data_IF_449906042801
#
_entry.id   IF_449906042801
#
_cell.length_a   1.000
_cell.length_b   1.000
_cell.length_c   1.000
_cell.angle_alpha   90.00
_cell.angle_beta   90.00
_cell.angle_gamma   90.00
#
_symmetry.space_group_name_H-M   'P 1'
#
loop_
_entity.id
_entity.type
_entity.pdbx_description
1 polymer ?
#
# COMPACT_ATOMS: atom_id res chain seq x y z
N UNK A 1 31.97 -8.17 19.46
CA UNK A 1 31.55 -6.68 19.24
C UNK A 1 31.03 -6.67 17.93
N UNK A 2 31.48 -7.50 16.83
CA UNK A 2 31.32 -7.23 15.71
C UNK A 2 29.60 -7.96 14.98
N UNK A 3 29.46 -8.95 15.99
CA UNK A 3 28.64 -9.72 15.87
C UNK A 3 27.02 -8.93 15.94
N UNK A 4 27.30 -8.35 16.93
CA UNK A 4 25.94 -7.40 17.07
C UNK A 4 25.97 -6.76 16.27
N UNK A 5 27.25 -5.45 15.79
CA UNK A 5 26.67 -4.95 14.64
C UNK A 5 26.31 -4.69 12.82
N UNK A 6 26.40 -6.58 12.90
CA UNK A 6 25.98 -7.29 12.11
C UNK A 6 24.50 -7.83 11.95
N UNK A 7 24.19 -7.84 13.22
CA UNK A 7 22.79 -7.89 13.51
C UNK A 7 21.54 -7.15 13.71
N UNK A 8 22.10 -5.83 13.83
CA UNK A 8 21.52 -4.76 14.26
C UNK A 8 21.51 -3.53 12.33
N UNK A 9 22.64 -4.02 11.34
CA UNK A 9 22.83 -3.72 10.39
C UNK A 9 21.32 -4.43 9.81
N UNK A 10 21.39 -6.40 9.78
CA UNK A 10 20.57 -6.89 9.40
C UNK A 10 18.89 -6.74 9.50
N UNK A 11 18.65 -6.37 10.94
CA UNK A 11 17.16 -5.66 11.16
C UNK A 11 17.22 -4.50 11.36
N UNK A 12 17.77 -3.51 10.82
CA UNK A 12 17.80 -2.37 10.09
C UNK A 12 16.75 -2.46 8.53
N UNK A 13 17.69 -3.19 8.19
CA UNK A 13 17.47 -3.23 6.00
C UNK A 13 16.00 -4.02 6.47
N UNK A 14 15.86 -5.03 7.43
CA UNK A 14 14.20 -5.55 7.27
C UNK A 14 13.12 -4.73 7.93
N UNK A 15 13.46 -3.89 8.55
CA UNK A 15 12.79 -2.83 9.21
C UNK A 15 12.33 -1.82 7.84
N UNK A 16 13.40 -1.40 7.11
CA UNK A 16 13.71 -0.63 5.47
C UNK A 16 12.59 -1.23 4.95
N UNK A 17 12.50 -2.64 4.46
CA UNK A 17 12.00 -3.16 3.47
C UNK A 17 10.51 -3.27 4.08
N UNK A 18 10.17 -3.53 5.32
CA UNK A 18 8.84 -3.55 5.98
C UNK A 18 8.18 -2.55 5.64
N UNK A 19 8.88 -0.98 5.87
CA UNK A 19 8.63 0.34 6.27
C UNK A 19 8.05 1.01 4.73
N UNK A 20 8.46 0.20 3.47
CA UNK A 20 8.25 0.57 2.26
C UNK A 20 7.24 -0.24 1.77
N UNK A 21 6.64 -1.48 1.97
CA UNK A 21 6.18 -1.85 1.75
C UNK A 21 4.46 -1.78 2.70
N UNK A 22 4.74 -1.12 4.00
CA UNK A 22 3.85 -0.39 4.63
C UNK A 22 3.21 0.74 4.19
N UNK A 23 4.33 1.80 3.88
CA UNK A 23 4.27 3.24 3.07
C UNK A 23 3.72 3.17 1.63
N UNK A 24 3.62 1.97 0.57
CA UNK A 24 3.40 2.20 -0.37
C UNK A 24 1.75 1.54 -0.02
N UNK A 25 1.65 0.73 0.78
CA UNK A 25 0.26 0.55 1.33
C UNK A 25 -0.75 1.46 2.20
N UNK A 26 -0.11 2.22 2.63
CA UNK A 26 -0.51 3.58 3.09
C UNK A 26 -1.01 4.30 2.22
N UNK A 27 -0.02 4.52 1.28
CA UNK A 27 -0.40 5.53 0.27
C UNK A 27 -1.46 5.28 -0.49
N UNK A 28 -1.62 4.07 -1.08
CA UNK A 28 -2.40 2.97 -1.84
C UNK A 28 -4.00 3.24 -1.00
N UNK A 29 -3.75 3.15 0.23
CA UNK A 29 -5.31 3.16 0.99
C UNK A 29 -5.51 4.34 1.10
N UNK A 30 -4.82 5.62 0.60
CA UNK A 30 -5.07 6.86 1.51
C UNK A 30 -5.47 7.80 -0.52
N UNK A 31 -5.19 7.20 -1.63
CA UNK A 31 -5.82 7.07 -2.80
C UNK A 31 -7.15 6.34 -3.05
N UNK A 32 -7.10 5.50 -1.80
CA UNK A 32 -8.58 4.79 -2.40
C UNK A 32 -9.39 5.52 -1.25
N UNK A 33 -9.36 5.99 0.03
CA UNK A 33 -10.02 7.23 0.65
C UNK A 33 -10.66 8.27 -0.58
N UNK A 34 -9.68 8.55 -1.01
CA UNK A 34 -10.08 9.83 -2.11
C UNK A 34 -10.79 9.54 -2.55
N UNK A 35 -10.74 7.93 -3.68
CA UNK A 35 -11.68 7.64 -4.66
C UNK A 35 -12.96 7.53 -4.08
N UNK A 36 -13.21 6.53 -2.86
CA UNK A 36 -14.31 6.85 -2.26
C UNK A 36 -14.96 7.96 -1.67
N UNK A 37 -14.51 9.12 -1.28
CA UNK A 37 -14.89 10.24 -1.32
C UNK A 37 -15.88 10.77 -2.73
N UNK A 38 -15.44 10.18 -3.34
CA UNK A 38 -15.69 10.88 -4.86
C UNK A 38 -16.72 9.94 -5.59
N UNK A 39 -16.77 8.73 -5.52
CA UNK A 39 -17.54 7.50 -6.12
C UNK A 39 -18.92 7.62 -5.34
N UNK A 40 -18.88 8.62 -4.72
CA UNK A 40 -21.00 9.19 -4.55
C UNK A 40 -21.28 10.36 -5.64
N UNK A 41 -20.47 10.42 -5.89
CA UNK A 41 -20.15 11.55 -7.38
C UNK A 41 -20.14 11.54 -9.12
N UNK A 42 -19.85 10.08 -9.19
CA UNK A 42 -19.88 9.24 -10.06
C UNK A 42 -19.14 9.77 -11.80
N UNK A 43 -18.40 10.52 -11.52
CA UNK A 43 -17.80 10.99 -12.80
C UNK A 43 -16.04 11.06 -12.75
N UNK A 44 -15.21 10.34 -13.50
CA UNK A 44 -13.88 10.51 -13.80
C UNK A 44 -13.18 12.39 -13.54
N UNK A 45 -14.25 12.71 -14.19
CA UNK A 45 -13.89 14.33 -14.12
C UNK A 45 -13.86 15.39 -12.66
N UNK A 46 -14.91 14.80 -12.41
CA UNK A 46 -14.82 15.07 -10.64
C UNK A 46 -13.95 14.51 -9.81
N UNK A 47 -13.71 13.32 -9.95
CA UNK A 47 -12.75 12.64 -8.84
C UNK A 47 -11.14 13.43 -9.92
N UNK A 48 -11.28 13.69 -10.60
CA UNK A 48 -9.46 14.16 -11.15
C UNK A 48 -9.34 15.53 -10.92
N UNK A 49 -10.28 16.59 -10.59
CA UNK A 49 -10.82 17.60 -9.71
C UNK A 49 -10.30 17.84 -8.48
N UNK A 50 -11.05 16.66 -7.96
CA UNK A 50 -10.85 17.07 -6.72
C UNK A 50 -9.86 16.60 -5.89
N UNK A 51 -9.13 15.03 -6.64
CA UNK A 51 -7.71 15.10 -6.21
C UNK A 51 -6.98 15.99 -6.45
N UNK A 52 -7.04 16.97 -7.61
CA UNK A 52 -5.69 18.12 -8.04
C UNK A 52 -6.14 18.83 -6.55
N UNK A 53 -7.04 19.41 -5.69
CA UNK A 53 -7.50 19.65 -4.85
C UNK A 53 -6.64 19.20 -3.29
N UNK A 54 -6.29 18.27 -3.11
CA UNK A 54 -5.62 17.56 -2.22
C UNK A 54 -4.83 17.83 -1.63
N UNK A 55 -3.60 17.67 -0.61
CA UNK A 55 -2.35 18.36 -0.13
C UNK A 55 -1.75 16.98 0.67
N UNK A 56 -2.00 16.29 1.00
CA UNK A 56 -1.59 14.76 1.25
C UNK A 56 -0.70 13.93 0.63
N UNK A 57 -1.44 13.87 -1.04
CA UNK A 57 -0.37 12.86 -1.65
C UNK A 57 0.55 14.42 -2.66
N UNK A 58 1.10 13.81 -2.71
CA UNK A 58 2.57 14.93 -4.06
C UNK A 58 1.98 14.14 -5.53
N UNK A 59 1.93 15.24 -6.37
CA UNK A 59 2.14 14.63 -7.62
C UNK A 59 0.89 14.85 -8.45
N UNK A 60 0.39 13.85 -9.46
CA UNK A 60 -1.14 14.66 -9.98
C UNK A 60 -1.65 12.40 -9.74
N UNK A 61 -2.66 12.33 -9.42
CA UNK A 61 -3.69 11.83 -9.89
C UNK A 61 -4.94 11.90 -11.12
N UNK A 62 -4.89 10.53 -11.72
CA UNK A 62 -6.32 10.92 -12.82
C UNK A 62 -6.59 9.33 -13.21
N UNK A 63 -7.70 9.27 -13.22
CA UNK A 63 -8.58 8.05 -13.63
C UNK A 63 -9.11 8.50 -15.10
N UNK A 64 -9.20 7.43 -15.91
CA UNK A 64 -10.08 7.77 -17.13
C UNK A 64 -11.05 7.31 -17.08
N UNK A 65 -11.44 6.42 -16.31
CA UNK A 65 -13.48 6.13 -16.64
C UNK A 65 -13.66 5.27 -15.02
N UNK A 66 -14.99 5.99 -14.72
CA UNK A 66 -15.20 5.36 -13.17
C UNK A 66 -17.06 5.00 -13.13
N UNK A 67 -17.14 3.42 -13.08
CA UNK A 67 -18.34 3.17 -13.29
C UNK A 67 -19.32 2.74 -11.87
N UNK A 68 -20.08 3.08 -11.71
CA UNK A 68 -20.61 2.48 -10.54
C UNK A 68 -21.94 1.65 -10.53
N UNK A 69 -22.73 0.44 -10.14
CA UNK A 69 -23.24 0.06 -10.13
C UNK A 69 -24.25 -0.05 -8.90
N UNK A 70 -25.74 -0.70 -8.80
CA UNK A 70 -26.32 -0.50 -7.68
C UNK A 70 -26.08 -1.12 -6.45
N UNK A 71 -25.44 -2.01 -6.49
CA UNK A 71 -25.01 -3.13 -5.57
C UNK A 71 -24.12 -2.28 -4.89
N UNK A 72 -23.07 -1.56 -5.21
CA UNK A 72 -21.89 -0.78 -4.40
C UNK A 72 -20.59 -1.15 -5.26
N UNK A 73 -20.78 -1.53 -6.08
CA UNK A 73 -19.19 -1.57 -7.09
C UNK A 73 -19.14 -0.84 -8.09
N UNK A 74 -17.75 -0.17 -7.40
CA UNK A 74 -17.37 0.93 -8.16
C UNK A 74 -15.68 0.34 -9.28
N UNK A 75 -16.03 0.34 -10.32
CA UNK A 75 -15.27 0.06 -11.18
C UNK A 75 -14.32 0.93 -11.66
N UNK A 76 -13.15 1.35 -11.71
CA UNK A 76 -12.42 2.06 -12.46
C UNK A 76 -11.50 1.26 -12.93
N UNK A 77 -10.90 2.17 -14.43
CA UNK A 77 -9.72 1.71 -15.34
C UNK A 77 -8.92 3.00 -15.43
N UNK A 78 -7.76 2.72 -16.15
CA UNK A 78 -6.63 3.62 -15.96
C UNK A 78 -6.56 4.40 -14.80
N UNK A 79 -5.93 3.95 -13.78
CA UNK A 79 -5.69 5.22 -12.51
C UNK A 79 -4.49 5.31 -12.49
N UNK A 80 -3.97 6.94 -12.86
CA UNK A 80 -2.34 6.88 -12.88
C UNK A 80 -2.40 7.82 -11.86
N UNK A 81 -1.23 7.44 -11.34
CA UNK A 81 -0.45 8.85 -10.25
C UNK A 81 1.16 8.70 -10.21
N UNK A 82 1.18 10.21 -11.02
CA UNK A 82 2.67 10.96 -10.97
C UNK A 82 3.39 11.93 -9.93
N UNK A 83 4.76 11.41 -10.19
CA UNK A 83 5.13 12.67 -9.09
C UNK A 83 4.97 14.00 -9.69
N UNK A 84 5.55 15.01 -9.03
CA UNK A 84 5.51 16.50 -9.54
C UNK A 84 6.09 16.44 -10.36
N UNK A 85 7.79 15.75 -10.87
CA UNK A 85 8.42 15.76 -11.29
C UNK A 85 7.26 14.79 -12.71
N UNK A 86 6.68 14.35 -13.09
CA UNK A 86 5.76 13.58 -14.21
C UNK A 86 6.00 12.08 -14.02
N UNK A 87 7.01 11.98 -13.07
CA UNK A 87 7.41 10.24 -13.11
C UNK A 87 6.47 9.14 -12.51
N UNK A 88 6.08 7.88 -12.75
CA UNK A 88 4.89 7.33 -12.66
C UNK A 88 5.81 6.63 -11.34
N UNK A 89 4.83 6.98 -10.24
CA UNK A 89 4.11 6.28 -8.81
C UNK A 89 3.51 5.32 -9.24
N UNK A 90 1.92 5.01 -9.20
CA UNK A 90 1.46 3.69 -9.52
C UNK A 90 0.39 3.91 -11.07
N UNK A 91 0.08 2.75 -11.43
CA UNK A 91 0.06 2.45 -12.43
C UNK A 91 -1.27 1.38 -12.68
N UNK A 92 -2.46 1.60 -12.46
CA UNK A 92 -3.67 0.84 -12.47
C UNK A 92 -4.68 0.44 -13.69
N UNK A 93 -4.50 -0.49 -14.66
CA UNK A 93 -5.27 -1.13 -15.82
C UNK A 93 -6.71 -0.70 -15.23
N UNK A 94 -6.94 -1.76 -14.27
CA UNK A 94 -8.19 -1.95 -13.93
C UNK A 94 -8.07 -2.14 -12.24
N UNK A 95 -9.19 -1.51 -11.52
CA UNK A 95 -9.56 -1.60 -10.03
C UNK A 95 -10.71 -1.88 -10.23
N UNK A 96 -11.60 -2.19 -8.55
CA UNK A 96 -12.47 -2.16 -8.21
C UNK A 96 -12.96 -1.53 -6.38
N UNK A 97 -13.81 -1.21 -6.10
CA UNK A 97 -14.12 -0.30 -4.78
C UNK A 97 -15.63 -1.40 -4.48
N UNK A 98 -15.24 -1.91 -3.52
CA UNK A 98 -16.50 -1.81 -2.91
C UNK A 98 -17.27 -1.40 -1.69
N UNK A 99 -18.27 -0.80 -1.89
CA UNK A 99 -18.87 0.18 -0.54
C UNK A 99 -20.34 -0.30 -0.60
N UNK A 100 -20.95 0.12 0.76
CA UNK A 100 -22.41 -0.03 1.68
C UNK A 100 -22.89 0.76 0.38
N UNK A 101 -24.03 0.20 -0.30
CA UNK A 101 -24.36 1.50 -0.89
C UNK A 101 -25.57 1.85 0.05
N UNK A 102 -25.95 1.67 1.22
CA UNK A 102 -27.12 2.00 2.03
C UNK A 102 -26.57 2.84 2.75
N UNK A 103 -25.12 2.98 3.25
CA UNK A 103 -24.54 4.03 3.72
C UNK A 103 -24.60 5.70 2.42
N UNK A 104 -24.50 5.08 1.54
CA UNK A 104 -23.87 6.06 0.18
C UNK A 104 -25.52 7.04 0.29
N UNK A 105 -26.61 6.18 0.02
CA UNK A 105 -27.91 6.65 -0.17
C UNK A 105 -28.50 7.16 1.22
N UNK A 106 -28.31 6.72 1.76
CA UNK A 106 -28.59 7.76 3.21
C UNK A 106 -27.98 9.01 3.60
N UNK A 107 -26.64 9.14 3.00
CA UNK A 107 -25.31 9.90 3.35
C UNK A 107 -24.76 9.94 4.55
N UNK A 108 -25.12 8.78 5.11
CA UNK A 108 -24.20 8.39 6.46
C UNK A 108 -22.96 7.64 7.09
N UNK A 109 -22.22 8.43 5.80
CA UNK A 109 -20.66 7.48 5.71
C UNK A 109 -19.99 7.32 6.87
N UNK A 110 -19.49 5.83 7.22
CA UNK A 110 -18.78 5.44 8.26
C UNK A 110 -17.38 5.02 7.82
N UNK A 111 -16.61 4.66 8.60
CA UNK A 111 -15.23 3.85 8.32
C UNK A 111 -15.25 3.36 7.78
N UNK A 112 -16.27 2.28 8.05
CA UNK A 112 -16.44 0.77 7.60
C UNK A 112 -17.44 0.58 6.03
N UNK A 113 -18.00 2.24 5.65
CA UNK A 113 -18.73 2.16 4.12
C UNK A 113 -17.89 1.51 3.29
N UNK A 114 -16.48 1.51 3.24
CA UNK A 114 -15.68 1.39 2.18
C UNK A 114 -15.22 -0.39 2.62
N UNK A 115 -16.01 -1.55 1.77
CA UNK A 115 -15.78 -2.79 2.51
C UNK A 115 -14.46 -3.32 1.97
N UNK A 116 -14.46 -3.01 0.69
CA UNK A 116 -12.83 -3.77 -0.35
C UNK A 116 -12.19 -3.25 -1.35
N UNK A 117 -11.22 -3.27 -1.91
CA UNK A 117 -10.46 -2.90 -2.92
C UNK A 117 -10.19 -4.06 -3.52
N UNK A 118 -9.94 -3.98 -4.93
CA UNK A 118 -9.07 -5.09 -5.63
C UNK A 118 -8.40 -3.90 -6.79
N UNK A 119 -7.50 -4.62 -6.86
CA UNK A 119 -6.11 -3.78 -7.74
C UNK A 119 -5.81 -4.96 -8.84
N UNK A 120 -5.94 -5.07 -10.14
CA UNK A 120 -5.54 -6.12 -10.90
C UNK A 120 -4.41 -4.92 -11.38
N UNK A 121 -3.25 -5.88 -11.88
CA UNK A 121 -1.53 -5.79 -12.95
C UNK A 121 -1.56 -4.30 -12.19
N UNK A 122 -1.35 -3.58 -11.20
CA UNK A 122 -0.91 -2.89 -10.58
C UNK A 122 0.44 -2.67 -10.74
N UNK A 123 0.87 -1.48 -11.48
CA UNK A 123 2.60 -1.37 -10.97
C UNK A 123 2.92 -0.36 -10.51
N UNK A 124 3.51 -0.61 -9.21
CA UNK A 124 4.06 0.57 -8.57
C UNK A 124 5.42 0.96 -8.94
N UNK A 125 6.12 2.18 -8.94
CA UNK A 125 7.19 2.77 -9.07
C UNK A 125 7.59 3.81 -8.02
N UNK A 126 8.26 3.39 -6.77
CA UNK A 126 8.40 4.28 -6.07
C UNK A 126 10.09 4.75 -5.38
N UNK A 127 10.46 5.79 -5.33
CA UNK A 127 11.63 6.25 -5.15
C UNK A 127 11.79 6.85 -3.52
N UNK A 128 12.79 6.56 -3.31
CA UNK A 128 13.47 7.45 -1.81
C UNK A 128 14.49 8.29 -2.00
N UNK A 129 14.92 9.02 -1.32
CA UNK A 129 15.82 9.88 -1.21
C UNK A 129 16.76 9.46 -0.38
N UNK A 130 18.13 9.81 0.07
CA UNK A 130 18.88 9.61 0.80
C UNK A 130 18.29 9.79 2.22
N UNK A 131 17.50 10.06 2.54
CA UNK A 131 17.04 9.64 4.19
C UNK A 131 15.62 9.18 4.43
N UNK A 132 15.35 8.29 2.90
CA UNK A 132 14.42 7.17 3.17
C UNK A 132 12.85 7.72 3.07
N UNK A 133 12.64 9.30 2.39
CA UNK A 133 11.41 9.90 2.30
C UNK A 133 11.49 9.67 0.95
N UNK A 134 9.72 8.80 1.00
CA UNK A 134 9.05 8.74 -0.30
C UNK A 134 8.72 9.89 -1.03
N UNK A 135 8.59 9.94 -2.31
CA UNK A 135 7.97 11.31 -3.63
C UNK A 135 6.91 11.29 -3.05
N UNK A 136 5.75 10.61 -2.50
CA UNK A 136 4.78 10.38 -2.89
C UNK A 136 3.72 11.04 -1.86
N UNK A 137 4.38 10.99 -0.94
CA UNK A 137 3.57 11.96 -0.08
C UNK A 137 4.54 13.07 0.74
N UNK A 138 3.53 14.42 1.30
CA UNK A 138 4.18 16.00 1.74
C UNK A 138 4.27 15.33 3.19
N UNK A 139 6.06 15.70 3.62
CA UNK A 139 6.48 15.27 5.07
C UNK A 139 6.03 16.38 5.58
N UNK A 140 5.15 17.41 5.71
CA UNK A 140 5.00 18.54 6.47
C UNK A 140 3.29 17.71 6.93
N UNK A 141 2.87 17.22 6.11
CA UNK A 141 1.40 16.78 6.63
C UNK A 141 1.60 15.59 7.41
N UNK A 142 2.66 14.68 7.10
CA UNK A 142 3.53 13.70 8.23
C UNK A 142 3.70 14.17 9.93
N UNK A 143 4.20 15.32 9.67
CA UNK A 143 4.75 15.82 10.91
C UNK A 143 3.71 16.29 11.82
N UNK A 144 2.79 17.29 11.44
CA UNK A 144 1.31 17.44 11.91
C UNK A 144 0.56 16.34 12.54
N UNK A 145 0.56 15.31 12.42
CA UNK A 145 0.11 14.12 12.79
C UNK A 145 0.49 12.89 13.72
N UNK A 146 2.36 13.41 14.23
CA UNK A 146 3.04 12.76 14.45
C UNK A 146 3.54 13.27 15.86
N UNK A 147 2.74 14.07 16.82
CA UNK A 147 3.23 14.66 18.00
C UNK A 147 4.23 13.81 18.86
N UNK A 148 3.95 12.56 18.67
CA UNK A 148 4.71 11.71 19.73
C UNK A 148 5.71 10.25 19.03
N UNK A 149 5.80 10.54 18.01
CA UNK A 149 7.31 9.07 17.06
C UNK A 149 6.54 7.97 17.12
N UNK A 150 5.25 7.69 17.94
CA UNK A 150 4.55 5.90 17.51
C UNK A 150 3.50 6.28 16.95
N UNK A 151 3.49 5.45 15.78
CA UNK A 151 2.60 5.03 14.97
C UNK A 151 1.19 5.05 15.96
N UNK A 152 0.45 5.91 16.61
CA UNK A 152 -1.00 5.18 17.39
C UNK A 152 -1.88 5.56 16.40
N UNK A 153 -1.72 3.99 16.18
CA UNK A 153 -3.01 3.64 15.66
C UNK A 153 -4.22 3.71 16.17
N UNK A 154 -4.54 4.80 15.95
CA UNK A 154 -5.47 5.24 17.06
C UNK A 154 -6.47 4.64 17.77
N UNK A 155 -6.85 3.93 18.71
CA UNK A 155 -7.66 3.23 19.44
C UNK A 155 -8.74 3.79 19.87
N UNK A 156 -8.97 5.08 19.56
CA UNK A 156 -10.01 5.55 20.01
C UNK A 156 -10.76 6.19 18.64
N UNK A 157 -9.80 5.95 17.01
CA UNK A 157 -10.51 5.84 16.39
C UNK A 157 -11.60 4.99 15.73
N UNK A 158 -12.32 5.43 14.92
CA UNK A 158 -13.59 4.81 14.13
C UNK A 158 -12.87 3.47 13.48
N UNK A 159 -13.72 2.35 13.84
CA UNK A 159 -13.18 0.62 13.36
C UNK A 159 -13.36 0.87 11.71
N UNK A 160 -12.27 0.13 11.41
CA UNK A 160 -11.71 0.21 9.46
C UNK A 160 -12.25 -1.21 9.62
N UNK A 161 -13.03 -1.90 8.40
CA UNK A 161 -12.78 -2.85 8.21
C UNK A 161 -13.76 -2.99 6.67
N UNK A 162 -11.91 -3.93 6.15
CA UNK A 162 -12.30 -3.92 4.43
C UNK A 162 -11.56 -4.76 4.37
N UNK A 163 -11.35 -5.57 2.97
CA UNK A 163 -10.51 -6.36 2.42
C UNK A 163 -10.07 -5.81 1.20
N UNK A 164 -8.59 -5.72 1.23
CA UNK A 164 -7.82 -5.44 -0.01
C UNK A 164 -7.16 -6.71 -0.45
N UNK A 165 -7.13 -6.48 -1.84
CA UNK A 165 -6.42 -7.43 -2.84
C UNK A 165 -6.05 -6.93 -3.62
N UNK A 166 -4.81 -6.95 -3.89
CA UNK A 166 -3.75 -6.57 -4.78
C UNK A 166 -3.53 -8.29 -5.90
N UNK A 167 -3.65 -8.36 -7.08
CA UNK A 167 -3.55 -9.28 -8.01
C UNK A 167 -2.65 -8.84 -9.04
N UNK A 168 -1.23 -9.91 -9.16
CA UNK A 168 0.00 -9.73 -10.32
C UNK A 168 0.48 -8.04 -10.04
N UNK A 169 0.73 -7.91 -8.90
CA UNK A 169 1.05 -6.53 -9.13
C UNK A 169 2.76 -6.36 -9.40
N UNK A 170 3.74 -5.40 -9.82
CA UNK A 170 4.65 -5.15 -9.97
C UNK A 170 5.39 -3.80 -9.08
N UNK A 171 6.26 -4.22 -8.38
CA UNK A 171 6.61 -3.48 -7.38
C UNK A 171 8.13 -2.92 -7.82
N UNK A 172 8.12 -1.68 -7.82
CA UNK A 172 9.69 -1.38 -8.58
C UNK A 172 9.85 -0.35 -7.34
N UNK A 173 11.13 -0.19 -6.87
CA UNK A 173 11.89 0.44 -5.93
C UNK A 173 12.87 0.89 -6.01
N UNK A 174 12.99 2.29 -6.04
CA UNK A 174 14.57 2.92 -6.52
C UNK A 174 15.18 3.83 -4.88
N UNK A 175 16.02 3.02 -4.62
CA UNK A 175 16.99 3.90 -3.64
C UNK A 175 17.90 4.06 -3.85
N UNK A 176 18.57 4.81 -4.12
CA UNK A 176 20.28 5.62 -4.41
C UNK A 176 20.23 5.07 -5.73
N UNK A 177 21.69 4.29 -6.19
CA UNK A 177 22.10 3.71 -7.71
C UNK A 177 21.25 1.87 -7.38
N UNK A 178 20.51 1.51 -6.64
CA UNK A 178 20.03 0.34 -6.51
C UNK A 178 18.22 0.41 -6.94
N UNK A 179 18.06 -0.40 -7.37
CA UNK A 179 16.80 -0.75 -8.28
C UNK A 179 16.26 -2.12 -8.00
N UNK A 180 15.61 -2.69 -7.41
CA UNK A 180 14.83 -3.98 -7.37
C UNK A 180 13.66 -3.93 -8.03
N UNK A 181 13.09 -5.07 -8.17
CA UNK A 181 11.97 -5.41 -9.15
C UNK A 181 11.40 -6.50 -8.47
N UNK A 182 10.15 -6.51 -7.69
CA UNK A 182 9.14 -7.87 -7.32
C UNK A 182 8.27 -7.79 -8.22
N UNK A 183 8.13 -8.57 -8.83
CA UNK A 183 7.21 -9.18 -10.25
C UNK A 183 6.07 -10.26 -9.18
N UNK A 184 4.87 -10.37 -9.88
CA UNK A 184 3.72 -11.40 -9.70
C UNK A 184 3.38 -11.25 -8.01
N UNK A 185 3.35 -9.85 -7.26
CA UNK A 185 3.15 -9.53 -6.12
C UNK A 185 1.67 -9.51 -6.45
N UNK A 186 1.02 -10.62 -5.38
CA UNK A 186 -0.52 -10.69 -4.62
C UNK A 186 -0.69 -11.04 -3.40
N UNK A 187 -1.30 -10.18 -3.28
CA UNK A 187 -1.82 -9.67 -1.50
C UNK A 187 -3.38 -9.54 -1.39
N UNK A 188 -3.79 -10.52 -0.32
CA UNK A 188 -4.83 -10.61 0.64
C UNK A 188 -5.13 -10.36 1.56
N UNK A 189 -5.76 -8.96 2.04
CA UNK A 189 -5.16 -8.33 3.36
C UNK A 189 -6.93 -8.44 4.28
N UNK A 190 -7.41 -9.04 4.96
CA UNK A 190 -8.56 -8.59 5.61
C UNK A 190 -8.16 -7.97 6.81
N UNK A 191 -8.62 -6.49 6.63
CA UNK A 191 -8.17 -5.36 7.84
C UNK A 191 -9.36 -5.42 8.58
N UNK A 192 -9.09 -5.37 10.20
CA UNK A 192 -10.34 -4.93 11.23
C UNK A 192 -9.25 -4.14 12.05
N UNK A 193 -9.55 -3.16 12.14
CA UNK A 193 -8.40 -1.98 12.87
C UNK A 193 -9.35 -2.64 14.70
N UNK A 194 -10.23 -3.19 14.64
CA UNK A 194 -10.63 -3.38 16.54
C UNK A 194 -10.64 -4.87 16.41
N UNK A 195 -9.59 -5.55 15.64
CA UNK A 195 -10.21 -7.24 15.87
C UNK A 195 -8.85 -7.65 15.16
N UNK A 196 -9.02 -8.94 14.72
CA UNK A 196 -8.12 -9.65 13.52
C UNK A 196 -7.92 -9.02 12.70
N UNK A 197 -6.77 -8.62 12.07
CA UNK A 197 -6.38 -8.08 10.74
C UNK A 197 -5.69 -9.63 9.95
N UNK A 198 -5.80 -10.23 9.03
CA UNK A 198 -5.30 -11.50 7.98
C UNK A 198 -4.48 -10.98 6.97
N UNK A 199 -3.04 -11.08 6.80
CA UNK A 199 -2.45 -11.00 5.78
C UNK A 199 -1.62 -12.07 4.70
N UNK A 200 -1.84 -11.94 3.58
CA UNK A 200 -1.62 -12.95 2.75
C UNK A 200 -0.88 -12.24 1.35
N UNK A 201 0.62 -12.72 1.76
CA UNK A 201 1.20 -11.96 0.08
C UNK A 201 2.11 -12.79 -0.41
N UNK A 202 1.97 -13.52 -1.30
CA UNK A 202 3.00 -14.30 -2.25
C UNK A 202 3.58 -12.91 -3.31
N UNK A 203 4.99 -13.51 -3.94
CA UNK A 203 5.50 -12.74 -4.91
C UNK A 203 6.33 -14.69 -5.87
N UNK A 204 6.34 -13.61 -7.20
CA UNK A 204 7.34 -14.22 -7.75
C UNK A 204 9.15 -14.52 -7.82
N UNK A 205 9.81 -15.38 -8.33
CA UNK A 205 11.21 -15.22 -7.50
C UNK A 205 11.88 -14.09 -7.74
N UNK A 206 12.79 -13.75 -6.87
CA UNK A 206 12.98 -12.58 -7.33
C UNK A 206 14.98 -12.20 -7.61
N UNK A 207 15.32 -11.53 -8.03
CA UNK A 207 16.90 -10.84 -8.21
C UNK A 207 17.33 -12.26 -9.39
N UNK A 208 17.74 -11.54 -10.75
CA UNK A 208 18.51 -12.40 -11.49
C UNK A 208 17.94 -13.15 -12.08
N UNK A 209 18.89 -14.78 -12.13
CA UNK A 209 18.09 -15.91 -12.79
C UNK A 209 17.67 -17.08 -12.02
N UNK A 210 17.00 -16.46 -10.23
CA UNK A 210 16.20 -16.97 -9.54
C UNK A 210 15.12 -17.39 -10.30
N UNK A 211 15.11 -18.95 -9.99
CA UNK A 211 14.03 -19.57 -9.95
C UNK A 211 13.13 -20.34 -8.96
N UNK A 212 12.26 -20.42 -8.51
CA UNK A 212 11.38 -20.70 -7.68
C UNK A 212 10.01 -19.95 -7.63
N UNK A 213 9.69 -20.20 -6.09
CA UNK A 213 7.97 -20.02 -5.71
C UNK A 213 7.98 -18.09 -5.34
N UNK A 214 9.04 -17.42 -5.29
CA UNK A 214 9.41 -16.35 -4.43
C UNK A 214 9.27 -16.32 -2.96
N UNK A 215 8.62 -15.51 -2.47
CA UNK A 215 8.13 -14.70 -0.96
C UNK A 215 6.84 -15.43 -1.04
N UNK A 216 6.34 -16.53 -0.11
CA UNK A 216 5.24 -16.20 0.67
C UNK A 216 5.40 -15.95 2.13
N UNK A 217 4.03 -14.79 2.84
CA UNK A 217 4.26 -14.17 4.34
C UNK A 217 2.58 -14.53 4.40
N UNK A 218 2.66 -15.11 5.18
CA UNK A 218 1.53 -15.17 5.88
C UNK A 218 1.20 -14.22 7.48
N UNK A 219 0.38 -13.85 8.07
CA UNK A 219 0.57 -13.02 8.84
C UNK A 219 -1.26 -12.55 9.36
N UNK A 220 -1.05 -12.81 11.07
CA UNK A 220 -2.26 -12.13 11.66
C UNK A 220 -1.80 -10.81 12.73
N UNK A 221 -2.69 -10.20 12.30
CA UNK A 221 -2.48 -8.55 14.07
C UNK A 221 -3.46 -8.93 14.59
N UNK A 222 -3.28 -8.63 15.87
CA UNK A 222 -4.58 -8.90 16.74
C UNK A 222 -4.91 -7.29 17.22
N UNK A 223 -6.06 -6.26 17.05
CA UNK A 223 -5.94 -4.91 17.23
C UNK A 223 -6.60 -4.84 18.15
N UNK A 224 -7.15 -6.14 18.21
CA UNK A 224 -8.23 -6.05 19.73
C UNK A 224 -7.90 -6.30 20.99
N UNK A 225 -6.40 -6.13 21.21
CA UNK A 225 -5.60 -6.61 22.31
C UNK A 225 -4.67 -5.45 22.53
N UNK A 226 -4.17 -4.82 23.74
CA UNK A 226 -3.30 -3.88 23.92
C UNK A 226 -2.03 -3.88 23.05
N UNK A 227 -1.73 -4.56 23.59
CA UNK A 227 -0.03 -5.12 23.15
C UNK A 227 -0.27 -5.67 21.47
N UNK A 228 -0.93 -5.46 20.55
CA UNK A 228 -1.04 -5.23 19.09
C UNK A 228 -0.44 -7.25 18.73
N UNK A 229 -0.81 -8.18 19.57
CA UNK A 229 -0.12 -9.29 19.29
C UNK A 229 -0.40 -9.28 17.59
N UNK A 230 1.21 -9.88 16.94
CA UNK A 230 1.61 -10.24 15.80
C UNK A 230 2.03 -11.75 15.95
N UNK A 231 1.61 -12.09 14.52
CA UNK A 231 2.31 -13.91 14.37
C UNK A 231 2.90 -13.61 12.56
N UNK A 232 3.59 -14.12 12.08
CA UNK A 232 4.46 -13.95 10.67
C UNK A 232 4.83 -15.61 10.29
N UNK A 233 4.45 -15.70 9.46
CA UNK A 233 5.37 -16.89 8.58
C UNK A 233 5.97 -16.22 7.57
N UNK A 234 7.04 -16.87 7.48
CA UNK A 234 7.62 -16.78 6.07
C UNK A 234 8.35 -17.87 5.32
N UNK A 235 8.40 -17.65 4.00
CA UNK A 235 8.80 -18.70 3.49
C UNK A 235 9.30 -17.92 2.17
N UNK A 236 10.78 -18.15 1.59
CA UNK A 236 12.04 -17.95 1.00
C UNK A 236 11.85 -18.91 0.10
N UNK A 237 11.76 -18.65 -1.54
CA UNK A 237 12.22 -19.96 -2.63
C UNK A 237 12.40 -18.63 -3.43
N UNK A 238 13.85 -19.49 -4.32
CA UNK A 238 14.00 -18.45 -5.63
C UNK A 238 14.51 -16.80 -5.29
N UNK A 239 15.23 -16.65 -4.29
CA UNK A 239 15.46 -15.72 -4.06
C UNK A 239 17.13 -15.24 -3.94
N UNK A 240 17.79 -14.82 -5.53
CA UNK A 240 19.05 -14.64 -5.51
C UNK A 240 19.30 -13.09 -4.44
N UNK A 241 20.45 -14.01 -3.20
CA UNK A 241 20.86 -12.86 -2.49
C UNK A 241 21.77 -11.86 -3.10
N UNK A 242 22.36 -12.16 -4.01
CA UNK A 242 22.84 -11.05 -4.71
C UNK A 242 22.51 -9.54 -5.10
N UNK A 243 21.08 -9.95 -5.35
CA UNK A 243 20.07 -8.91 -5.57
C UNK A 243 19.68 -8.01 -4.82
N UNK A 244 19.65 -8.83 -3.80
CA UNK A 244 19.34 -8.10 -2.00
C UNK A 244 20.98 -7.02 -2.05
N UNK A 245 21.98 -6.73 -2.90
CA UNK A 245 23.02 -5.71 -2.22
C UNK A 245 23.45 -6.97 -1.02
N UNK A 246 23.18 -8.06 -0.56
CA UNK A 246 24.54 -8.68 0.68
C UNK A 246 25.52 -9.21 -0.01
N UNK A 247 25.95 -9.19 -1.40
CA UNK A 247 26.93 -9.51 -2.12
C UNK A 247 28.21 -9.71 -1.32
N UNK A 248 28.70 -10.73 -0.78
CA UNK A 248 29.77 -10.69 -0.65
C UNK A 248 31.22 -10.02 -0.73
N UNK A 249 31.45 -9.10 0.15
CA UNK A 249 32.74 -8.16 0.14
C UNK A 249 33.88 -9.34 0.52
#
# INVERSE_FOLDING_TARGET
>A
MFRKLKQYRKERKWAMYAAVLFSVLVSLFLVVLLLFKMASLGAAGIFNYAVSKQKMLRGTITVEEITANIHGGVTFTNLAWDDPQGNPILRVPTGTLKVNPWDIVTRRMKSTTLEGITLNDPVFAVRYDENMQGDFVNPKEIEDNSEDGKANFNRNGKRLKMNFVLNNAKIQTFYLERHHIFNHVNMEMDLDTKGMTYISLTTGPFGGTAVGDGVKLYGTVDFSKPDQECHFDAEFDGIDPSSLGLGTS
#
